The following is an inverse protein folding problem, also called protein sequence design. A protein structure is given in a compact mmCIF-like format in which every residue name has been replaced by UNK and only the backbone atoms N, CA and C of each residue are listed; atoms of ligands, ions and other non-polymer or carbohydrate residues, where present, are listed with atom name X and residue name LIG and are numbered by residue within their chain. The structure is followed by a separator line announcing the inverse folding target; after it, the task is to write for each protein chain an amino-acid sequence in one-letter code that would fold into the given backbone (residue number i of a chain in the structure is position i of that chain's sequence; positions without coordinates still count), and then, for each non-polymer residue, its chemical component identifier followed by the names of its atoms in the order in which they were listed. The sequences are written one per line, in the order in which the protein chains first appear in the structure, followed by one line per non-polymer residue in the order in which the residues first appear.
data_IF_043481732229
#
_entry.id   IF_043481732229
#
_cell.length_a   1.000
_cell.length_b   1.000
_cell.length_c   1.000
_cell.angle_alpha   90.00
_cell.angle_beta   90.00
_cell.angle_gamma   90.00
#
_symmetry.space_group_name_H-M   'P 1'
#
loop_
_entity.id
_entity.type
_entity.pdbx_description
1 polymer ?
#
# COMPACT_ATOMS: atom_id res chain seq x y z
N UNK A 1 2.01 -10.92 16.09
CA UNK A 1 2.18 -9.17 15.72
C UNK A 1 2.92 -8.89 14.06
N UNK A 2 3.52 -9.70 13.75
CA UNK A 2 4.93 -9.56 12.82
C UNK A 2 3.72 -8.69 11.46
N UNK A 3 2.81 -9.05 11.06
CA UNK A 3 2.34 -9.09 9.73
C UNK A 3 1.78 -7.55 9.76
N UNK A 4 0.92 -7.32 11.09
CA UNK A 4 0.25 -6.36 11.17
C UNK A 4 1.61 -5.10 11.13
N UNK A 5 2.70 -5.53 11.75
CA UNK A 5 3.38 -4.37 11.72
C UNK A 5 4.37 -3.42 10.75
N UNK A 6 4.41 -5.04 9.51
CA UNK A 6 4.22 -4.98 8.53
C UNK A 6 3.85 -3.99 7.58
N UNK A 7 2.78 -4.10 7.62
CA UNK A 7 1.52 -3.59 7.27
C UNK A 7 1.58 -1.97 7.22
N UNK A 8 1.18 -1.65 8.76
CA UNK A 8 1.72 -0.25 9.54
C UNK A 8 2.69 0.38 9.19
N UNK A 9 4.08 -0.56 8.96
CA UNK A 9 4.92 0.22 8.50
C UNK A 9 4.82 0.76 6.84
N UNK A 10 4.71 0.18 6.17
CA UNK A 10 4.23 0.26 4.57
C UNK A 10 3.29 1.40 4.67
N UNK A 11 1.86 1.32 5.24
CA UNK A 11 0.74 2.28 5.50
C UNK A 11 1.85 3.72 5.39
N UNK A 12 2.75 3.64 6.46
CA UNK A 12 3.10 5.01 7.56
C UNK A 12 3.92 5.41 6.82
N UNK A 13 5.11 5.02 5.85
CA UNK A 13 6.08 5.27 4.79
C UNK A 13 5.66 6.06 3.61
N UNK A 14 4.59 4.87 3.10
CA UNK A 14 3.87 5.63 1.52
C UNK A 14 3.79 6.91 1.80
N UNK A 15 2.35 7.07 2.94
CA UNK A 15 1.44 8.24 3.28
C UNK A 15 2.20 9.53 3.57
N UNK A 16 3.29 9.15 4.20
CA UNK A 16 4.49 10.29 4.49
C UNK A 16 5.27 10.56 3.55
N UNK A 17 5.61 9.40 2.41
CA UNK A 17 6.15 9.98 1.00
C UNK A 17 5.52 10.70 -0.04
N UNK A 18 4.03 10.19 0.18
CA UNK A 18 3.16 11.41 -0.73
C UNK A 18 3.01 12.39 -0.08
N UNK A 19 2.79 12.76 0.82
CA UNK A 19 2.36 13.93 1.81
C UNK A 19 3.84 14.72 1.50
N UNK A 20 4.53 14.12 2.34
CA UNK A 20 6.08 15.08 1.96
C UNK A 20 7.35 14.51 1.08
N UNK A 21 7.39 14.17 -0.16
CA UNK A 21 8.36 13.74 -1.06
C UNK A 21 9.57 14.29 -0.82
N UNK A 22 10.56 13.30 -0.39
CA UNK A 22 11.82 13.96 -0.45
C UNK A 22 12.52 13.60 -1.94
N UNK A 23 13.55 14.42 -2.47
CA UNK A 23 14.19 15.11 -4.47
C UNK A 23 14.28 13.50 -4.20
N UNK A 24 14.32 12.71 -5.75
CA UNK A 24 14.89 11.92 -6.17
C UNK A 24 14.52 10.17 -5.56
N UNK A 25 13.58 10.30 -4.47
CA UNK A 25 13.13 9.20 -3.71
C UNK A 25 11.73 8.38 -4.61
N UNK A 26 11.40 8.58 -6.44
CA UNK A 26 10.40 8.04 -7.09
C UNK A 26 10.80 6.79 -7.12
N UNK A 27 12.21 5.61 -7.49
CA UNK A 27 11.91 4.53 -7.96
C UNK A 27 11.44 4.04 -6.29
N UNK A 28 12.08 4.21 -5.53
CA UNK A 28 12.11 3.84 -4.37
C UNK A 28 10.34 4.04 -3.91
N UNK A 29 9.51 4.85 -4.29
CA UNK A 29 7.99 5.07 -4.23
C UNK A 29 7.60 3.96 -4.58
N UNK A 30 7.70 3.76 -5.65
CA UNK A 30 7.20 2.41 -6.89
C UNK A 30 7.37 1.12 -6.43
N UNK A 31 8.55 1.00 -5.91
CA UNK A 31 8.99 -0.14 -5.36
C UNK A 31 8.38 -0.60 -4.17
N UNK A 32 8.34 0.27 -3.08
CA UNK A 32 7.51 0.36 -1.46
C UNK A 32 6.31 -0.28 -2.00
N UNK A 33 5.52 0.45 -3.18
CA UNK A 33 3.70 -0.21 -3.28
C UNK A 33 4.08 -1.20 -3.96
N UNK A 34 5.21 -1.62 -4.26
CA UNK A 34 4.86 -2.88 -5.14
C UNK A 34 4.81 -3.97 -4.27
N UNK A 35 5.99 -3.66 -3.16
CA UNK A 35 6.02 -4.26 -2.61
C UNK A 35 5.00 -4.88 -0.73
N UNK A 36 4.64 -3.24 -1.14
CA UNK A 36 3.23 -3.59 -0.03
C UNK A 36 2.04 -4.27 -0.82
N UNK A 37 1.54 -4.82 -1.95
CA UNK A 37 1.16 -5.01 -2.86
C UNK A 37 1.32 -6.72 -2.91
N UNK A 38 2.50 -6.97 -2.91
CA UNK A 38 3.12 -8.13 -2.72
C UNK A 38 3.03 -8.93 -1.38
N UNK A 39 3.27 -8.05 -0.36
CA UNK A 39 2.65 -8.50 1.37
C UNK A 39 1.46 -9.00 0.94
N UNK A 40 0.36 -7.74 0.56
CA UNK A 40 -1.12 -8.38 0.42
C UNK A 40 -1.38 -9.53 0.22
N UNK A 41 -0.80 -9.45 -1.54
CA UNK A 41 -0.71 -10.75 -2.12
C UNK A 41 -0.63 -12.67 -0.89
N UNK A 42 0.88 -11.98 -0.55
CA UNK A 42 1.11 -13.34 0.61
C UNK A 42 0.42 -13.38 1.46
N UNK A 43 -0.59 -12.41 2.50
CA UNK A 43 -1.23 -12.34 3.51
C UNK A 43 -2.92 -13.23 2.89
N UNK A 44 -3.50 -12.63 1.70
CA UNK A 44 -4.10 -13.24 0.93
C UNK A 44 -4.14 -14.99 0.65
N UNK A 45 -2.73 -15.41 0.32
CA UNK A 45 -3.06 -16.59 -0.21
C UNK A 45 -2.95 -17.30 1.19
N UNK A 46 -2.52 -16.94 2.54
CA UNK A 46 -2.24 -17.44 3.80
C UNK A 46 -3.89 -17.30 4.63
N UNK A 47 -4.65 -16.84 3.65
CA UNK A 47 -6.03 -16.51 4.17
C UNK A 47 -6.68 -17.41 3.53
N UNK A 48 -6.54 -17.72 2.68
CA UNK A 48 -7.55 -18.64 1.31
C UNK A 48 -6.56 -20.11 1.76
N UNK A 49 -5.99 -20.21 2.01
CA UNK A 49 -5.52 -21.50 3.20
C UNK A 49 -6.13 -22.01 4.50
N UNK A 50 -6.64 -21.05 4.78
CA UNK A 50 -7.06 -20.84 6.43
C UNK A 50 -5.85 -21.00 7.46
N UNK A 51 -5.24 -20.36 7.51
CA UNK A 51 -4.51 -19.80 8.24
C UNK A 51 -4.49 -19.31 9.71
N UNK A 52 -4.53 -19.60 10.45
CA UNK A 52 -5.58 -19.05 11.63
C UNK A 52 -4.43 -17.90 12.62
N UNK A 53 -3.14 -17.78 12.48
CA UNK A 53 -2.83 -17.35 12.79
C UNK A 53 -2.89 -16.21 11.95
N UNK A 54 -2.57 -15.78 10.92
CA UNK A 54 -2.48 -14.51 9.66
C UNK A 54 -3.76 -14.16 9.63
N UNK A 55 -4.97 -14.79 10.08
CA UNK A 55 -6.45 -14.22 9.96
C UNK A 55 -6.25 -13.34 11.30
N UNK A 56 -6.31 -13.72 12.47
CA UNK A 56 -6.18 -13.16 13.58
C UNK A 56 -5.20 -12.21 13.61
N UNK A 57 -3.96 -12.40 13.07
CA UNK A 57 -3.03 -11.39 13.17
C UNK A 57 -3.41 -10.14 12.22
N UNK A 58 -4.76 -10.19 11.44
CA UNK A 58 -4.53 -8.95 10.28
C UNK A 58 -6.08 -8.46 10.26
N UNK A 59 -7.26 -9.29 10.95
CA UNK A 59 -8.36 -9.30 11.45
C UNK A 59 -8.89 -7.96 11.97
N UNK A 60 -7.87 -7.63 12.76
CA UNK A 60 -8.50 -6.04 13.65
C UNK A 60 -8.28 -5.15 12.18
N UNK A 61 -7.05 -5.39 11.90
CA UNK A 61 -6.50 -4.61 11.08
C UNK A 61 -7.60 -3.78 9.72
N UNK A 62 -8.06 -4.94 8.99
CA UNK A 62 -8.88 -5.06 7.92
C UNK A 62 -10.25 -4.40 8.22
N UNK A 63 -10.76 -4.73 9.65
CA UNK A 63 -11.94 -4.00 10.15
C UNK A 63 -12.01 -2.63 10.05
N UNK A 64 -10.50 -2.48 10.54
CA UNK A 64 -10.47 -0.91 11.34
C UNK A 64 -10.66 0.37 10.26
N UNK A 65 -9.70 0.40 9.09
CA UNK A 65 -9.80 1.26 8.48
C UNK A 65 -9.00 0.52 7.23
N UNK A 66 -8.89 1.62 5.96
CA UNK A 66 -8.30 1.24 4.79
C UNK A 66 -6.92 1.95 5.02
N UNK A 67 -5.81 1.69 4.19
CA UNK A 67 -4.53 2.05 4.80
C UNK A 67 -4.49 3.54 4.18
N UNK A 68 -3.71 4.16 4.56
CA UNK A 68 -3.82 6.00 4.84
C UNK A 68 -3.24 6.11 3.25
N UNK A 69 -2.25 5.30 2.76
CA UNK A 69 -1.38 5.90 1.57
C UNK A 69 -2.75 5.27 0.14
N UNK A 70 -3.61 4.61 0.26
CA UNK A 70 -4.52 4.11 -0.70
C UNK A 70 -5.90 5.22 -0.55
N UNK A 71 -6.13 5.44 0.30
CA UNK A 71 -7.13 7.12 0.43
C UNK A 71 -6.49 8.61 0.79
N UNK A 72 -5.25 8.95 0.61
CA UNK A 72 -4.22 10.19 0.84
C UNK A 72 -4.66 10.60 -0.42
N UNK A 73 -5.24 12.04 -0.19
CA UNK A 73 -5.33 12.94 -1.09
C UNK A 73 -3.69 13.08 -1.83
N UNK A 74 -3.44 13.32 -3.55
CA UNK A 74 -2.36 13.26 -3.85
C UNK A 74 -2.20 15.06 -4.40
N UNK A 75 -1.07 15.31 -4.09
CA UNK A 75 -0.50 16.63 -4.89
C UNK A 75 0.41 16.50 -5.85
N UNK A 76 -0.14 15.97 -7.13
CA UNK A 76 0.88 15.41 -8.14
C UNK A 76 1.71 16.70 -8.50
N UNK A 77 1.85 17.79 -8.26
CA UNK A 77 2.73 19.11 -8.67
C UNK A 77 3.91 18.74 -7.85
N UNK A 78 3.38 18.25 -6.29
CA UNK A 78 4.66 18.94 -5.60
C UNK A 78 4.97 17.29 -5.74
N UNK A 79 3.98 15.88 -6.28
CA UNK A 79 5.29 14.83 -6.41
C UNK A 79 6.02 14.88 -7.63
N UNK A 80 5.55 14.92 -8.72
CA UNK A 80 5.91 15.57 -9.76
C UNK A 80 7.61 16.22 -9.94
N UNK A 81 7.18 17.65 -8.78
CA UNK A 81 8.36 18.55 -8.80
C UNK A 81 9.31 17.89 -7.88
N UNK A 82 9.12 17.26 -6.88
CA UNK A 82 10.34 16.43 -5.96
C UNK A 82 10.61 15.19 -6.74
N UNK A 83 9.79 14.55 -7.21
CA UNK A 83 11.00 12.85 -7.75
C UNK A 83 11.42 13.46 -9.06
N UNK A 84 11.27 14.39 -9.73
CA UNK A 84 11.25 14.90 -11.40
C UNK A 84 10.65 14.04 -12.10
N UNK A 85 9.60 13.89 -11.65
CA UNK A 85 8.23 12.78 -13.10
C UNK A 85 7.79 13.33 -13.57
N UNK A 86 7.52 12.96 -14.83
CA UNK A 86 6.28 13.59 -15.67
C UNK A 86 4.74 12.59 -15.60
N UNK A 87 4.01 13.40 -16.69
CA UNK A 87 2.79 12.40 -16.47
C UNK A 87 2.93 10.47 -16.32
N UNK A 88 3.71 10.23 -17.34
CA UNK A 88 4.03 8.67 -17.55
C UNK A 88 4.11 7.95 -16.23
N UNK A 89 5.55 8.42 -15.18
CA UNK A 89 5.53 8.26 -14.27
C UNK A 89 4.60 8.20 -13.28
N UNK A 90 3.41 9.24 -13.29
CA UNK A 90 2.32 9.68 -12.60
C UNK A 90 1.39 8.25 -12.83
N UNK A 91 1.18 8.17 -14.13
CA UNK A 91 0.47 6.88 -14.50
C UNK A 91 0.91 5.51 -14.06
N UNK A 92 2.13 5.31 -13.93
CA UNK A 92 3.08 4.20 -13.31
C UNK A 92 2.53 4.11 -12.00
N UNK A 93 2.45 5.25 -11.44
CA UNK A 93 2.19 5.61 -9.56
C UNK A 93 0.60 5.23 -9.44
N UNK A 94 -0.18 5.78 -10.19
CA UNK A 94 -1.56 5.52 -10.18
C UNK A 94 -1.73 4.13 -10.39
N UNK A 95 -1.13 3.56 -11.38
CA UNK A 95 -1.62 1.92 -11.77
C UNK A 95 -1.02 1.33 -10.88
N UNK A 96 0.06 1.02 -10.23
CA UNK A 96 0.70 0.60 -9.36
C UNK A 96 -0.11 0.24 -7.43
N UNK A 97 -0.71 1.77 -7.89
CA UNK A 97 -1.35 2.11 -6.16
C UNK A 97 -3.09 1.46 -6.52
N UNK A 98 -3.35 1.52 -7.54
CA UNK A 98 -4.97 0.85 -8.13
C UNK A 98 -4.71 -0.99 -7.94
N UNK A 99 -3.08 -1.72 -8.09
CA UNK A 99 -3.39 -2.96 -7.97
C UNK A 99 -3.03 -3.28 -6.25
N UNK A 100 -2.63 -2.46 -5.35
CA UNK A 100 -2.46 -2.46 -4.19
C UNK A 100 -4.09 -2.33 -3.60
N UNK A 101 -4.59 -1.06 -4.06
CA UNK A 101 -6.63 -1.15 -3.71
C UNK A 101 -7.07 -2.61 -3.83
N UNK A 102 -7.05 -2.85 -5.46
CA UNK A 102 -7.74 -4.24 -5.33
C UNK A 102 -7.15 -5.74 -4.38
N UNK A 103 -5.61 -5.33 -4.26
CA UNK A 103 -5.44 -6.80 -2.86
C UNK A 103 -5.85 -6.31 -1.72
N UNK A 104 -6.00 -4.89 -1.39
CA UNK A 104 -6.56 -4.42 -0.46
C UNK A 104 -8.18 -4.99 0.06
N UNK A 105 -9.10 -4.68 -1.40
CA UNK A 105 -10.19 -5.11 -1.21
C UNK A 105 -10.19 -6.72 -1.06
N UNK A 106 -9.65 -7.07 -2.26
CA UNK A 106 -9.61 -9.08 -1.93
C UNK A 106 -9.67 -9.00 -0.59
N UNK A 107 -8.42 -8.65 0.55
CA UNK A 107 -8.37 -8.91 1.75
C UNK A 107 -9.78 -8.27 2.68
N UNK A 108 -9.88 -8.02 2.22
CA UNK A 108 -11.43 -7.27 3.26
C UNK A 108 -12.72 -8.86 2.59
N UNK A 109 -13.02 -8.82 1.13
CA UNK A 109 -13.76 -9.77 0.90
C UNK A 109 -13.57 -10.81 2.16
N UNK A 110 -12.34 -11.37 2.53
CA UNK A 110 -12.26 -12.96 3.48
C UNK A 110 -12.67 -12.65 4.65
N UNK A 111 -13.10 -11.49 5.26
CA UNK A 111 -13.30 -11.16 6.41
C UNK A 111 -14.79 -10.50 6.70
N UNK A 112 -15.46 -10.10 5.35
CA UNK A 112 -16.69 -9.48 5.36
C UNK A 112 -17.81 -11.00 5.25
#
# INVERSE_FOLDING_TARGET
RRIYQKIFNFDLGLSQNLTDPSKGRGELMIRDIESFTDLLWEICNKIKKKNKTVIQEVQPFVTLRTPMFLSHPLDEGKVKSAFSWDDDDMDVLFHVSKHSQVMWDEMKYWFN
#
